data_IF_763765553959
#
_entry.id   IF_763765553959
#
_cell.length_a   1.000
_cell.length_b   1.000
_cell.length_c   1.000
_cell.angle_alpha   90.00
_cell.angle_beta   90.00
_cell.angle_gamma   90.00
#
_symmetry.space_group_name_H-M   'P 1'
#
loop_
_entity.id
_entity.type
_entity.pdbx_description
1 polymer ?
#
# COMPACT_ATOMS: atom_id res chain seq x y z
N UNK A 1 61.02 -1.36 -9.61
CA UNK A 1 59.80 -0.89 -8.83
C UNK A 1 59.05 -0.55 -10.25
N UNK A 2 57.72 -1.10 -9.92
CA UNK A 2 56.49 -1.71 -11.09
C UNK A 2 55.67 -0.49 -10.73
N UNK A 3 55.15 0.78 -11.90
CA UNK A 3 54.41 1.24 -11.79
C UNK A 3 53.27 1.22 -12.27
N UNK A 4 52.24 0.67 -11.62
CA UNK A 4 51.08 0.63 -11.98
C UNK A 4 49.78 1.85 -12.35
N UNK A 5 49.81 2.25 -13.16
CA UNK A 5 48.53 3.14 -13.53
C UNK A 5 47.20 2.41 -13.66
N UNK A 6 46.87 3.13 -13.07
CA UNK A 6 44.95 2.45 -12.75
C UNK A 6 44.27 3.72 -14.06
N UNK A 7 43.81 3.18 -14.56
CA UNK A 7 42.68 4.05 -15.83
C UNK A 7 41.35 4.23 -14.42
N UNK A 8 41.51 5.72 -14.46
CA UNK A 8 40.26 6.42 -13.85
C UNK A 8 39.29 5.91 -15.20
N UNK A 9 38.06 4.82 -14.71
CA UNK A 9 37.16 4.29 -15.43
C UNK A 9 35.65 5.79 -14.94
N UNK A 10 35.71 6.91 -15.63
CA UNK A 10 35.00 8.23 -15.73
C UNK A 10 33.57 6.78 -15.92
N UNK A 11 32.81 6.34 -15.06
CA UNK A 11 31.46 5.97 -15.24
C UNK A 11 30.20 6.91 -15.48
N UNK A 12 30.38 7.45 -17.05
CA UNK A 12 29.06 8.10 -17.39
C UNK A 12 28.41 7.41 -17.38
N UNK A 13 27.41 7.66 -16.10
CA UNK A 13 25.71 6.94 -15.85
C UNK A 13 24.67 7.35 -17.09
N UNK A 14 24.55 6.03 -17.35
CA UNK A 14 23.49 5.81 -18.48
C UNK A 14 22.36 6.41 -17.67
N UNK A 15 21.31 6.16 -18.37
CA UNK A 15 19.78 6.87 -17.67
C UNK A 15 19.82 5.20 -17.46
N UNK A 16 19.16 5.07 -16.18
CA UNK A 16 18.74 3.60 -15.44
C UNK A 16 17.50 3.34 -16.39
N UNK A 17 17.71 2.35 -17.61
CA UNK A 17 16.31 1.81 -18.11
C UNK A 17 15.30 1.27 -17.04
N UNK A 18 13.91 1.48 -16.62
CA UNK A 18 13.02 1.03 -15.63
C UNK A 18 13.59 -0.64 -15.54
N UNK A 19 14.29 -1.01 -14.33
CA UNK A 19 14.62 -2.19 -14.50
C UNK A 19 13.57 -3.02 -13.83
N UNK A 20 12.90 -4.01 -14.68
CA UNK A 20 11.89 -5.22 -13.90
C UNK A 20 12.75 -5.97 -13.05
N UNK A 21 12.81 -5.43 -11.80
CA UNK A 21 13.38 -6.23 -10.80
C UNK A 21 12.29 -7.54 -9.94
N UNK A 22 12.48 -8.67 -10.76
CA UNK A 22 12.12 -9.97 -10.33
C UNK A 22 12.95 -10.25 -9.00
N UNK A 23 13.23 -9.30 -7.80
CA UNK A 23 14.04 -10.15 -6.61
C UNK A 23 13.25 -10.12 -5.88
N UNK A 24 13.25 -11.54 -5.28
CA UNK A 24 12.31 -12.38 -4.12
C UNK A 24 12.61 -10.81 -2.94
N UNK A 25 10.95 -11.08 -2.50
CA UNK A 25 10.67 -10.13 -1.17
C UNK A 25 11.59 -10.27 0.01
N UNK A 26 12.42 -9.63 0.73
CA UNK A 26 12.83 -10.09 2.01
C UNK A 26 11.99 -10.78 2.94
N UNK A 27 10.89 -10.36 2.65
CA UNK A 27 9.64 -10.70 3.37
C UNK A 27 8.45 -11.12 2.63
N UNK A 28 7.78 -12.12 3.06
CA UNK A 28 5.81 -12.70 2.60
C UNK A 28 5.41 -12.57 3.78
N UNK A 29 4.50 -12.03 3.89
CA UNK A 29 2.98 -12.39 4.89
C UNK A 29 2.28 -12.87 3.85
N UNK A 30 1.50 -14.15 4.76
CA UNK A 30 0.68 -15.04 3.48
C UNK A 30 -0.95 -14.97 3.68
N UNK A 31 -1.87 -14.24 4.00
CA UNK A 31 -2.83 -14.21 4.20
C UNK A 31 -3.94 -15.55 3.61
N UNK A 32 -4.99 -15.78 3.52
CA UNK A 32 -5.98 -16.26 3.17
C UNK A 32 -6.35 -15.92 1.63
N UNK A 33 -6.57 -16.59 0.83
CA UNK A 33 -6.93 -16.44 -0.86
C UNK A 33 -8.13 -14.72 -0.44
N UNK A 34 -7.82 -14.25 -0.74
CA UNK A 34 -8.37 -11.99 -0.69
C UNK A 34 -7.61 -11.44 -1.37
N UNK A 35 -7.57 -10.21 -1.69
CA UNK A 35 -7.47 -9.09 -2.06
C UNK A 35 -6.65 -8.35 -1.05
N UNK A 36 -5.48 -7.78 -1.22
CA UNK A 36 -4.77 -6.50 -0.17
C UNK A 36 -5.25 -4.93 -0.83
N UNK A 37 -5.89 -4.68 -0.09
CA UNK A 37 -6.84 -3.37 -0.74
C UNK A 37 -6.33 -1.82 -0.23
N UNK A 38 -5.66 -2.08 1.59
CA UNK A 38 -4.67 -0.99 2.41
C UNK A 38 -3.64 -1.63 3.08
N UNK A 39 -3.13 -0.76 3.43
CA UNK A 39 -1.83 -1.02 4.30
C UNK A 39 -2.08 -0.24 5.37
N UNK A 40 -1.55 -0.61 6.90
CA UNK A 40 -0.73 0.44 7.49
C UNK A 40 0.28 -0.47 8.51
N UNK A 41 1.30 0.57 9.05
CA UNK A 41 2.52 0.74 10.10
C UNK A 41 1.31 0.69 11.57
N UNK A 42 2.05 -0.29 12.27
CA UNK A 42 1.51 0.26 13.55
C UNK A 42 2.85 1.09 14.11
N UNK A 43 2.55 1.79 14.95
CA UNK A 43 3.76 3.16 15.48
C UNK A 43 4.71 2.57 15.83
N UNK A 44 4.50 1.41 16.61
CA UNK A 44 5.82 0.89 16.98
C UNK A 44 7.04 0.35 15.98
N UNK A 45 6.06 -0.31 14.37
CA UNK A 45 7.07 -0.41 13.38
C UNK A 45 6.72 -2.31 13.26
N UNK A 46 6.11 -3.03 14.67
CA UNK A 46 6.54 -4.24 14.69
C UNK A 46 5.46 -4.85 14.19
N UNK A 47 4.25 -4.32 13.70
CA UNK A 47 2.76 -4.82 13.50
C UNK A 47 2.20 -4.10 11.91
N UNK A 48 1.90 -4.92 10.96
CA UNK A 48 0.95 -4.22 10.01
C UNK A 48 -0.44 -4.64 9.67
N UNK A 49 -1.02 -3.64 9.92
CA UNK A 49 -2.19 -4.03 9.46
C UNK A 49 -2.78 -4.20 7.98
N UNK A 50 -3.91 -4.68 7.36
CA UNK A 50 -3.51 -5.50 6.29
C UNK A 50 -5.12 -5.09 5.98
N UNK A 51 -5.92 -4.72 5.39
CA UNK A 51 -7.03 -4.37 4.82
C UNK A 51 -7.16 -5.12 3.58
N UNK A 52 -8.48 -5.41 3.53
CA UNK A 52 -8.95 -6.61 2.50
C UNK A 52 -10.17 -6.69 1.80
N UNK A 53 -10.75 -7.21 0.91
CA UNK A 53 -12.13 -7.79 0.46
C UNK A 53 -12.84 -8.48 1.76
N UNK A 54 -12.20 -8.82 2.32
CA UNK A 54 -12.90 -9.43 3.50
C UNK A 54 -12.83 -9.27 5.06
N UNK A 55 -12.96 -7.76 5.32
CA UNK A 55 -11.82 -7.44 5.97
C UNK A 55 -10.76 -6.90 6.61
N UNK A 56 -9.99 -7.08 8.16
CA UNK A 56 -9.04 -6.42 8.14
C UNK A 56 -8.09 -7.29 9.39
N UNK A 57 -7.11 -7.30 9.18
CA UNK A 57 -6.24 -8.26 9.64
C UNK A 57 -4.75 -7.87 10.47
N UNK A 58 -4.64 -7.90 11.82
CA UNK A 58 -3.71 -7.47 12.32
C UNK A 58 -2.29 -7.94 12.00
N UNK A 59 -1.41 -8.31 11.62
CA UNK A 59 0.00 -9.38 11.55
C UNK A 59 1.05 -8.52 12.19
N UNK A 60 2.08 -9.79 12.84
CA UNK A 60 3.32 -9.27 13.68
C UNK A 60 4.07 -9.63 12.32
N UNK A 61 4.96 -8.34 12.16
CA UNK A 61 5.86 -8.70 10.68
C UNK A 61 7.49 -9.55 11.32
N UNK A 62 8.06 -9.76 12.26
CA UNK A 62 8.88 -10.46 12.41
C UNK A 62 8.35 -12.26 12.73
N UNK A 63 7.55 -12.40 13.53
CA UNK A 63 7.10 -13.96 13.00
C UNK A 63 6.16 -14.44 12.06
N UNK A 64 5.43 -12.97 11.11
CA UNK A 64 4.12 -13.34 10.39
C UNK A 64 3.42 -13.80 10.33
N UNK A 65 3.15 -13.79 11.48
CA UNK A 65 2.03 -14.26 12.32
C UNK A 65 0.77 -13.57 12.58
N UNK A 66 -0.64 -14.13 12.14
CA UNK A 66 -1.84 -12.70 12.46
C UNK A 66 -2.29 -13.19 13.72
N UNK A 67 -2.01 -11.88 15.05
CA UNK A 67 -2.15 -11.08 16.07
C UNK A 67 -3.93 -10.73 16.78
N UNK A 68 -4.32 -10.05 15.22
CA UNK A 68 -5.80 -9.88 15.36
C UNK A 68 -6.35 -10.31 13.65
N UNK A 69 -8.05 -10.21 13.91
CA UNK A 69 -8.52 -10.34 12.92
C UNK A 69 -10.13 -9.16 13.12
N UNK A 70 -10.75 -8.20 12.27
CA UNK A 70 -11.66 -7.05 12.36
C UNK A 70 -12.71 -7.30 11.15
N UNK A 71 -13.42 -7.91 11.58
CA UNK A 71 -14.71 -8.36 10.29
C UNK A 71 -15.19 -7.42 10.28
N UNK A 72 -15.18 -6.34 8.86
CA UNK A 72 -15.98 -5.61 8.40
C UNK A 72 -16.98 -5.80 7.66
N UNK A 73 -17.86 -5.08 7.94
CA UNK A 73 -18.94 -5.66 7.24
C UNK A 73 -20.28 -4.07 6.93
N UNK A 74 -20.50 -3.43 6.04
CA UNK A 74 -21.30 -2.38 5.37
C UNK A 74 -21.90 -2.61 4.10
N UNK A 75 -23.50 -2.36 4.52
CA UNK A 75 -24.19 -2.48 3.39
C UNK A 75 -24.42 -3.98 2.11
N UNK A 76 -24.06 -4.97 2.77
CA UNK A 76 -23.74 -6.24 2.27
C UNK A 76 -22.07 -6.33 1.43
N UNK A 77 -21.39 -5.73 1.80
CA UNK A 77 -19.66 -5.36 1.37
C UNK A 77 -19.06 -5.74 2.72
N UNK A 78 -18.14 -6.49 2.66
CA UNK A 78 -16.82 -6.91 3.57
C UNK A 78 -15.64 -5.86 3.34
N UNK A 79 -15.51 -5.16 2.44
CA UNK A 79 -14.20 -4.80 1.89
C UNK A 79 -13.78 -3.64 2.32
N UNK A 80 -12.47 -3.23 3.06
CA UNK A 80 -11.76 -2.37 3.75
C UNK A 80 -11.20 -1.59 2.89
N UNK A 81 -11.72 -0.20 2.49
CA UNK A 81 -10.45 0.51 1.68
C UNK A 81 -9.70 1.45 2.47
N UNK A 82 -9.82 1.32 3.60
CA UNK A 82 -8.76 2.57 4.26
C UNK A 82 -8.65 2.07 5.55
N UNK A 83 -6.95 1.93 6.11
CA UNK A 83 -7.14 1.69 7.48
C UNK A 83 -5.35 2.11 8.12
N UNK A 84 -6.20 2.57 9.20
CA UNK A 84 -4.98 3.18 9.89
C UNK A 84 -4.65 3.04 11.14
N UNK A 85 -3.93 3.23 12.01
CA UNK A 85 -3.80 3.33 13.53
C UNK A 85 -3.71 4.72 14.12
N UNK A 86 -4.06 4.88 15.43
CA UNK A 86 -4.07 6.16 16.06
C UNK A 86 -3.01 5.96 16.52
N UNK A 87 -2.26 7.17 16.70
CA UNK A 87 -0.83 7.31 17.26
C UNK A 87 -0.20 6.44 18.73
N UNK A 88 -0.76 5.76 19.45
CA UNK A 88 -0.24 4.87 20.30
C UNK A 88 -0.57 3.38 20.12
N UNK A 89 -1.20 3.14 18.92
CA UNK A 89 -1.28 2.06 18.73
C UNK A 89 -2.54 0.93 18.85
N UNK A 90 -3.42 1.43 20.25
CA UNK A 90 -4.11 0.98 21.02
C UNK A 90 -5.66 0.59 20.00
N UNK A 91 -5.78 1.34 18.87
CA UNK A 91 -7.29 1.91 18.25
C UNK A 91 -6.59 1.69 17.02
N UNK A 92 -7.96 1.08 15.37
CA UNK A 92 -7.24 1.27 14.41
C UNK A 92 -8.88 1.61 13.63
N UNK A 93 -8.90 2.78 13.25
CA UNK A 93 -9.94 2.89 12.44
C UNK A 93 -10.18 2.26 10.64
N UNK A 94 -11.23 1.60 10.61
CA UNK A 94 -11.62 1.01 9.18
C UNK A 94 -12.36 1.80 8.44
N UNK A 95 -12.58 1.95 6.85
CA UNK A 95 -13.07 2.41 6.51
C UNK A 95 -13.47 1.85 5.41
N UNK A 96 -15.49 1.61 4.61
CA UNK A 96 -15.34 1.01 3.83
C UNK A 96 -15.63 2.16 2.69
N UNK A 97 -16.62 1.37 1.88
CA UNK A 97 -17.34 2.08 0.59
C UNK A 97 -18.42 3.37 0.97
N UNK A 98 -19.24 3.20 1.56
CA UNK A 98 -20.20 4.11 1.96
C UNK A 98 -19.87 5.38 3.06
N UNK A 99 -18.41 4.92 3.18
CA UNK A 99 -17.51 6.03 4.60
C UNK A 99 -18.07 5.62 6.13
N UNK A 100 -18.90 4.32 6.22
CA UNK A 100 -19.20 3.95 7.58
C UNK A 100 -17.35 4.00 7.78
N UNK A 101 -17.41 4.28 9.19
CA UNK A 101 -16.00 4.19 9.45
C UNK A 101 -15.85 3.77 11.12
N UNK A 102 -15.24 2.07 11.20
CA UNK A 102 -15.44 1.59 12.52
C UNK A 102 -13.86 2.09 12.88
N UNK A 103 -13.97 2.40 14.50
CA UNK A 103 -13.15 2.09 15.40
C UNK A 103 -12.91 1.33 16.15
N UNK A 104 -11.96 0.10 16.03
CA UNK A 104 -11.64 -1.09 16.91
C UNK A 104 -10.63 -1.12 18.37
N UNK A 105 -10.97 -1.26 19.15
CA UNK A 105 -9.97 -1.80 20.29
C UNK A 105 -9.03 -3.02 19.65
N UNK A 106 -7.69 -2.61 19.60
CA UNK A 106 -6.55 -3.62 18.86
C UNK A 106 -6.40 -4.66 19.58
N UNK A 107 -6.86 -4.52 21.08
CA UNK A 107 -6.57 -5.69 22.17
C UNK A 107 -7.67 -6.72 21.97
N UNK A 108 -8.20 -6.51 22.33
CA UNK A 108 -9.90 -7.46 22.20
C UNK A 108 -10.51 -7.42 20.54
N UNK A 109 -10.22 -6.85 19.83
CA UNK A 109 -10.64 -7.18 18.36
C UNK A 109 -11.92 -6.38 18.29
N UNK A 110 -12.83 -5.92 19.11
CA UNK A 110 -13.78 -5.27 19.01
C UNK A 110 -14.43 -3.98 18.91
N UNK A 111 -15.59 -3.65 18.31
CA UNK A 111 -15.72 -2.41 17.57
C UNK A 111 -15.99 -1.63 18.88
N UNK A 112 -14.91 -0.45 19.17
CA UNK A 112 -14.96 0.82 20.28
C UNK A 112 -16.05 1.63 20.03
N UNK A 113 -16.34 2.12 18.89
CA UNK A 113 -17.69 2.88 18.07
C UNK A 113 -17.93 2.85 16.84
N UNK A 114 -18.71 3.32 16.25
CA UNK A 114 -19.07 3.46 14.52
C UNK A 114 -19.20 4.95 14.75
N UNK A 115 -18.55 5.21 13.19
CA UNK A 115 -18.67 6.73 13.28
C UNK A 115 -19.76 6.57 12.15
N UNK A 116 -21.29 6.80 12.28
CA UNK A 116 -21.98 7.29 10.99
C UNK A 116 -21.76 8.17 10.63
N UNK A 117 -22.06 9.32 9.71
CA UNK A 117 -22.17 10.52 9.25
C UNK A 117 -21.61 11.40 8.91
N UNK A 118 -20.59 11.41 7.68
CA UNK A 118 -20.47 12.17 6.81
C UNK A 118 -20.54 12.47 5.53
N UNK A 119 -21.57 12.84 5.12
CA UNK A 119 -22.07 12.62 3.51
C UNK A 119 -20.80 13.63 2.87
N UNK A 120 -19.86 12.87 2.62
CA UNK A 120 -18.68 13.34 2.03
C UNK A 120 -18.53 12.67 0.78
N UNK A 121 -19.57 13.03 -0.31
CA UNK A 121 -19.11 12.95 -1.72
C UNK A 121 -19.22 14.70 -2.53
N UNK A 122 -18.41 14.83 -2.52
CA UNK A 122 -18.19 16.38 -3.07
C UNK A 122 -18.82 16.42 -4.53
N UNK A 123 -19.81 17.19 -4.65
CA UNK A 123 -20.93 17.27 -6.19
C UNK A 123 -19.43 17.09 -7.00
N UNK A 124 -19.46 16.10 -8.36
CA UNK A 124 -18.81 16.18 -9.44
C UNK A 124 -18.27 17.51 -9.89
N UNK A 125 -19.21 18.38 -9.91
CA UNK A 125 -18.91 19.69 -10.44
C UNK A 125 -17.93 20.45 -9.55
N UNK A 126 -18.23 20.51 -8.30
CA UNK A 126 -17.06 20.28 -6.78
C UNK A 126 -15.60 20.32 -7.30
N UNK A 127 -15.67 18.77 -7.58
CA UNK A 127 -14.29 17.98 -8.11
C UNK A 127 -13.95 18.80 -9.58
N UNK A 128 -14.42 18.94 -10.51
CA UNK A 128 -14.06 19.57 -11.68
C UNK A 128 -13.76 21.02 -11.05
N UNK A 129 -13.91 21.56 -10.57
CA UNK A 129 -13.64 22.88 -9.94
C UNK A 129 -12.53 23.18 -9.64
N UNK A 130 -11.94 22.33 -9.11
CA UNK A 130 -10.61 21.81 -8.28
C UNK A 130 -9.35 21.89 -8.90
N UNK A 131 -9.87 21.54 -10.73
CA UNK A 131 -8.59 21.11 -11.50
C UNK A 131 -8.21 19.55 -11.61
N UNK A 132 -9.32 19.12 -10.64
CA UNK A 132 -8.83 17.53 -10.89
C UNK A 132 -8.89 16.78 -12.08
N UNK A 133 -8.22 16.19 -12.84
CA UNK A 133 -9.26 14.89 -14.13
C UNK A 133 -9.99 14.08 -13.60
N UNK A 134 -11.42 14.16 -14.63
CA UNK A 134 -12.21 13.11 -13.78
C UNK A 134 -12.31 11.85 -15.11
N UNK A 135 -11.23 12.00 -16.17
CA UNK A 135 -10.87 10.75 -16.96
C UNK A 135 -10.65 9.30 -16.51
N UNK A 136 -10.89 9.47 -15.37
CA UNK A 136 -10.55 8.03 -14.49
C UNK A 136 -11.22 7.54 -13.61
N UNK A 137 -12.31 8.20 -13.21
CA UNK A 137 -13.38 7.47 -12.69
C UNK A 137 -14.79 7.77 -13.07
N UNK A 138 -16.08 6.50 -12.84
CA UNK A 138 -17.13 6.89 -12.75
C UNK A 138 -17.11 5.67 -11.13
N UNK A 139 -17.01 6.08 -10.09
CA UNK A 139 -17.01 5.81 -8.85
C UNK A 139 -16.05 5.02 -8.10
N UNK A 140 -15.35 4.10 -8.97
CA UNK A 140 -14.31 3.19 -8.04
C UNK A 140 -13.31 4.12 -8.01
N UNK A 141 -12.26 3.20 -6.50
CA UNK A 141 -10.96 3.62 -6.52
C UNK A 141 -10.34 4.94 -5.27
N UNK A 142 -11.42 5.31 -4.16
CA UNK A 142 -10.80 6.82 -3.71
C UNK A 142 -10.32 6.09 -2.07
N UNK A 143 -9.17 5.43 -2.08
CA UNK A 143 -8.98 5.01 -0.89
C UNK A 143 -7.76 4.01 -1.07
N UNK A 144 -7.24 3.63 -1.75
CA UNK A 144 -6.28 2.31 -1.52
C UNK A 144 -4.83 3.40 -2.02
N UNK A 145 -4.16 3.37 -0.92
CA UNK A 145 -2.46 3.79 -0.73
C UNK A 145 -1.75 3.57 -2.28
N UNK A 146 -2.33 4.20 -3.16
CA UNK A 146 -1.81 3.97 -4.62
C UNK A 146 -0.18 4.54 -4.82
N UNK A 147 0.00 5.47 -3.98
CA UNK A 147 1.04 6.31 -4.09
C UNK A 147 1.70 6.19 -2.34
N UNK A 148 3.42 6.11 -2.40
CA UNK A 148 3.95 6.36 -1.12
C UNK A 148 5.42 7.41 -1.78
N UNK A 149 5.75 7.77 -0.34
CA UNK A 149 6.88 9.21 -1.00
C UNK A 149 8.14 8.67 0.21
N UNK A 150 9.36 8.47 0.10
CA UNK A 150 10.38 8.60 0.94
C UNK A 150 11.35 8.80 0.53
N UNK A 151 12.16 10.28 1.06
CA UNK A 151 12.70 11.33 0.16
C UNK A 151 12.42 11.83 -0.97
N UNK A 152 13.45 11.61 -2.13
CA UNK A 152 12.76 12.26 -3.29
C UNK A 152 12.30 10.72 -4.49
N UNK A 153 12.30 9.78 -3.82
CA UNK A 153 11.40 8.33 -4.17
C UNK A 153 10.07 8.16 -4.12
N UNK A 154 9.14 8.59 -5.09
CA UNK A 154 8.01 8.13 -5.02
C UNK A 154 7.80 6.55 -6.06
N UNK A 155 7.03 5.53 -4.74
CA UNK A 155 6.58 4.39 -5.19
C UNK A 155 5.30 4.61 -5.98
N UNK A 156 4.72 4.24 -7.14
CA UNK A 156 3.30 4.61 -7.32
C UNK A 156 2.61 3.09 -8.19
N UNK A 157 1.51 3.06 -7.59
CA UNK A 157 0.52 1.26 -8.30
C UNK A 157 0.22 1.88 -9.33
N UNK A 158 0.39 1.05 -10.87
CA UNK A 158 0.18 0.89 -11.67
C UNK A 158 -0.52 -0.50 -12.25
N UNK A 159 -1.33 -0.63 -13.70
CA UNK A 159 -1.28 -1.61 -14.07
C UNK A 159 -1.50 -3.50 -13.72
N UNK A 160 -2.23 -3.91 -13.26
CA UNK A 160 -2.10 -5.37 -12.65
C UNK A 160 -1.35 -5.28 -11.24
N UNK A 161 -1.53 -4.16 -10.69
CA UNK A 161 -0.87 -4.26 -9.30
C UNK A 161 0.17 -4.03 -9.55
N UNK A 162 1.07 -3.18 -10.75
CA UNK A 162 2.12 -3.76 -10.89
C UNK A 162 2.92 -2.12 -9.79
N UNK A 163 4.38 -1.70 -9.28
CA UNK A 163 4.68 -0.73 -8.72
C UNK A 163 5.97 -0.34 -9.54
N UNK A 164 5.84 1.17 -9.77
CA UNK A 164 7.15 2.01 -10.61
C UNK A 164 7.84 3.05 -9.26
N UNK A 165 8.94 2.63 -9.19
CA UNK A 165 9.61 3.62 -8.52
C UNK A 165 9.85 5.10 -9.04
N UNK A 166 9.98 6.27 -9.09
CA UNK A 166 10.28 7.51 -9.97
C UNK A 166 11.03 8.55 -8.70
N UNK A 167 11.79 8.66 -9.76
CA UNK A 167 12.74 9.88 -8.74
C UNK A 167 12.05 11.08 -8.43
N UNK A 168 12.97 11.85 -7.96
CA UNK A 168 12.18 13.56 -7.95
C UNK A 168 11.87 14.28 -8.92
N UNK A 169 12.84 13.69 -10.79
CA UNK A 169 12.16 14.18 -11.51
C UNK A 169 11.00 13.75 -12.49
N UNK A 170 9.96 12.36 -12.39
CA UNK A 170 9.55 11.93 -12.22
C UNK A 170 9.69 10.44 -13.14
N UNK A 171 10.67 10.34 -13.43
CA UNK A 171 11.42 9.61 -14.30
C UNK A 171 11.30 7.87 -13.59
N UNK A 172 10.75 6.72 -14.11
CA UNK A 172 10.79 5.42 -13.67
C UNK A 172 12.18 4.50 -13.54
N UNK A 173 12.77 4.89 -12.32
CA UNK A 173 14.07 4.03 -12.02
C UNK A 173 14.01 2.43 -12.07
N UNK A 174 12.31 2.31 -11.24
CA UNK A 174 12.24 0.87 -11.13
C UNK A 174 11.20 0.36 -11.04
N UNK A 175 10.67 -0.86 -11.74
CA UNK A 175 9.26 -0.85 -11.52
C UNK A 175 9.50 -2.85 -10.93
N UNK A 176 8.46 -3.11 -9.95
CA UNK A 176 8.00 -4.07 -9.51
C UNK A 176 6.64 -4.56 -10.53
N UNK A 177 6.59 -6.08 -10.65
CA UNK A 177 5.62 -6.45 -11.44
C UNK A 177 5.09 -7.86 -10.97
N UNK A 178 3.93 -8.04 -10.57
CA UNK A 178 3.63 -9.49 -10.48
C UNK A 178 2.89 -10.45 -10.81
N UNK A 179 3.08 -10.47 -11.51
CA UNK A 179 2.57 -11.70 -13.26
C UNK A 179 1.38 -12.57 -12.18
N UNK A 180 1.53 -13.21 -11.22
CA UNK A 180 0.14 -13.72 -10.18
C UNK A 180 -1.00 -13.13 -10.16
N UNK A 181 -0.77 -11.82 -10.09
CA UNK A 181 -2.12 -11.19 -9.95
C UNK A 181 -3.34 -11.54 -10.82
N UNK A 182 -3.97 -11.43 -11.04
CA UNK A 182 -5.24 -12.28 -12.13
C UNK A 182 -6.09 -10.94 -12.16
N UNK A 183 -6.42 -10.14 -11.26
CA UNK A 183 -7.08 -8.94 -11.63
C UNK A 183 -6.94 -7.62 -12.00
N UNK A 184 -7.18 -6.87 -13.18
CA UNK A 184 -6.51 -6.46 -14.06
C UNK A 184 -6.75 -4.74 -13.67
N UNK A 185 -7.99 -5.23 -12.38
CA UNK A 185 -8.18 -3.50 -11.59
C UNK A 185 -7.70 -3.65 -10.55
N UNK A 186 -7.12 -4.69 -9.88
CA UNK A 186 -5.90 -4.60 -8.96
C UNK A 186 -4.97 -3.15 -8.31
N UNK A 187 -4.97 -2.43 -7.85
CA UNK A 187 -3.88 -1.60 -7.68
C UNK A 187 -3.48 -1.68 -6.30
N UNK A 188 -1.68 -1.88 -6.26
CA UNK A 188 -1.14 -2.52 -5.01
C UNK A 188 -1.02 -1.49 -4.09
N UNK A 189 -1.51 -1.47 -2.47
CA UNK A 189 -1.16 -0.64 -1.67
C UNK A 189 0.28 -0.42 -1.54
N UNK A 190 0.54 0.84 -1.74
CA UNK A 190 2.19 1.14 -1.47
C UNK A 190 2.31 1.39 -0.09
N UNK A 191 3.36 1.39 0.45
CA UNK A 191 4.08 1.65 2.03
C UNK A 191 5.33 1.97 2.10
N UNK A 192 5.56 2.74 2.56
CA UNK A 192 7.33 2.82 3.17
C UNK A 192 7.16 2.59 4.74
N UNK A 193 8.24 2.08 5.09
CA UNK A 193 8.59 2.08 6.50
C UNK A 193 10.04 2.81 6.50
N UNK A 194 11.15 2.92 7.79
CA UNK A 194 12.37 3.32 7.26
C UNK A 194 13.13 2.60 6.90
N UNK A 195 13.03 1.57 6.66
CA UNK A 195 13.75 0.47 6.00
C UNK A 195 13.54 -0.41 4.59
N UNK A 196 12.37 -0.10 4.61
CA UNK A 196 11.55 -0.88 3.35
C UNK A 196 10.83 -0.55 2.67
N UNK A 197 10.30 -1.10 1.46
CA UNK A 197 9.03 -0.80 0.74
C UNK A 197 7.92 -1.96 0.91
N UNK A 198 6.25 -1.43 1.00
CA UNK A 198 5.76 -2.91 1.96
C UNK A 198 4.43 -2.37 0.54
N UNK A 199 4.15 -3.40 -0.19
CA UNK A 199 3.07 -3.72 -1.30
C UNK A 199 2.09 -4.91 -0.70
N UNK A 200 1.13 -4.88 -1.22
CA UNK A 200 -0.05 -6.03 -1.73
C UNK A 200 -0.01 -6.42 -2.88
N UNK A 201 -0.66 -7.85 -2.80
CA UNK A 201 -1.13 -8.22 -4.28
C UNK A 201 -2.54 -8.85 -4.12
N UNK A 202 -3.30 -9.29 -5.02
CA UNK A 202 -4.17 -9.34 -5.37
C UNK A 202 -4.83 -11.07 -4.78
N UNK A 203 -3.76 -12.05 -4.40
CA UNK A 203 -3.85 -13.35 -3.47
C UNK A 203 -3.68 -13.84 -2.27
N UNK A 204 -3.58 -12.39 -1.55
CA UNK A 204 -3.42 -12.27 -0.35
C UNK A 204 -2.02 -12.50 0.46
N UNK A 205 -0.81 -11.68 -0.56
CA UNK A 205 0.10 -11.38 0.42
C UNK A 205 0.89 -10.01 0.21
N UNK A 206 1.42 -9.68 1.70
CA UNK A 206 2.34 -8.28 1.63
C UNK A 206 3.69 -8.81 1.76
N UNK A 207 4.39 -8.15 1.15
CA UNK A 207 5.62 -8.07 0.40
C UNK A 207 6.08 -7.14 0.64
N UNK A 208 7.49 -7.35 1.03
CA UNK A 208 8.95 -6.58 1.49
C UNK A 208 9.96 -6.59 1.11
N UNK A 209 9.93 -5.11 0.73
CA UNK A 209 11.26 -5.12 -0.36
C UNK A 209 12.20 -4.29 0.42
N UNK A 210 13.42 -4.11 0.24
CA UNK A 210 14.06 -3.01 0.66
C UNK A 210 14.48 -2.13 -0.25
N UNK A 211 14.70 -1.23 0.48
CA UNK A 211 14.28 0.32 -0.27
C UNK A 211 15.26 0.78 -1.63
N UNK A 212 15.10 1.13 -2.60
CA UNK A 212 15.69 1.32 -3.99
C UNK A 212 16.76 2.48 -3.62
#
# INVERSE_FOLDING_TARGET
MRTLLFPLLLAAGLPMSAQVVKEPSARTIKLAKCEVTCLALAPKGDRILVGTDKGAELWDIESGKRVQSFPYAEDGSTTVYHASFNANGEFVVLIGHSGKREVWDVKSGKVDKTLQGHTWIPDPRAVKAMGLDMKNSTFDRFYQQLEARSGDIVAKAVEKGAVEFRDASGTVVQKLSFPENKDQHHRAPCLFTDAQFVTGTDDGRVLFFDRP
#
